data_IF_227055512960
#
_entry.id   IF_227055512960
#
_cell.length_a   1.000
_cell.length_b   1.000
_cell.length_c   1.000
_cell.angle_alpha   90.00
_cell.angle_beta   90.00
_cell.angle_gamma   90.00
#
_symmetry.space_group_name_H-M   'P 1'
#
loop_
_entity.id
_entity.type
_entity.pdbx_description
1 polymer ?
#
# COMPACT_ATOMS: atom_id res chain seq x y z
N UNK A 1 -43.10 31.74 31.83
CA UNK A 1 -42.86 31.16 30.71
C UNK A 1 -41.47 30.97 29.60
N UNK A 2 -41.00 32.82 30.02
CA UNK A 2 -39.77 33.31 28.99
C UNK A 2 -38.74 33.03 29.76
N UNK A 3 -38.48 32.72 30.90
CA UNK A 3 -37.33 31.79 31.81
C UNK A 3 -37.20 30.16 31.30
N UNK A 4 -38.32 29.59 31.48
CA UNK A 4 -38.18 28.35 30.20
C UNK A 4 -37.54 28.31 29.18
N UNK A 5 -37.49 29.38 28.19
CA UNK A 5 -37.63 29.17 26.98
C UNK A 5 -36.23 30.10 26.91
N UNK A 6 -35.65 30.66 27.48
CA UNK A 6 -34.51 31.18 28.08
C UNK A 6 -33.39 30.11 27.81
N UNK A 7 -33.61 29.06 29.59
CA UNK A 7 -32.93 27.79 29.57
C UNK A 7 -33.24 26.93 28.77
N UNK A 8 -33.87 26.67 27.64
CA UNK A 8 -34.15 25.62 26.42
C UNK A 8 -33.13 26.07 25.69
N UNK A 9 -33.15 27.59 25.41
CA UNK A 9 -32.13 28.50 24.01
C UNK A 9 -30.78 27.78 24.58
N UNK A 10 -30.44 28.62 25.86
CA UNK A 10 -29.46 28.39 26.13
C UNK A 10 -28.45 26.97 26.64
N UNK A 11 -29.61 25.82 26.48
CA UNK A 11 -29.22 24.62 26.49
C UNK A 11 -28.87 23.78 24.93
N UNK A 12 -29.58 24.31 24.15
CA UNK A 12 -29.57 24.33 22.59
C UNK A 12 -28.31 24.69 22.33
N UNK A 13 -27.57 25.86 22.43
CA UNK A 13 -26.75 26.72 22.08
C UNK A 13 -25.59 25.92 22.23
N UNK A 14 -26.03 25.47 23.61
CA UNK A 14 -24.66 24.87 24.20
C UNK A 14 -24.46 23.49 23.49
N UNK A 15 -25.26 22.44 23.38
CA UNK A 15 -25.13 21.41 22.55
C UNK A 15 -24.97 21.77 21.17
N UNK A 16 -25.23 22.56 20.78
CA UNK A 16 -24.78 22.89 19.07
C UNK A 16 -23.16 23.36 19.25
N UNK A 17 -22.89 24.14 20.16
CA UNK A 17 -21.70 24.32 20.34
C UNK A 17 -20.43 23.13 20.55
N UNK A 18 -21.10 22.35 21.60
CA UNK A 18 -20.69 20.75 21.82
C UNK A 18 -20.30 19.76 20.18
N UNK A 19 -21.30 20.34 19.90
CA UNK A 19 -21.38 19.19 18.59
C UNK A 19 -20.10 19.78 17.32
N UNK A 20 -20.03 21.10 17.50
CA UNK A 20 -18.84 21.83 16.78
C UNK A 20 -17.14 21.52 17.22
N UNK A 21 -16.95 21.53 18.31
CA UNK A 21 -15.59 21.04 19.13
C UNK A 21 -15.94 19.53 19.88
N UNK A 22 -16.59 18.84 19.79
CA UNK A 22 -16.51 17.41 20.64
C UNK A 22 -15.78 16.77 19.41
N UNK A 23 -14.82 15.82 20.00
CA UNK A 23 -13.99 14.53 19.38
C UNK A 23 -14.67 13.72 18.35
N UNK A 24 -14.66 14.25 17.37
CA UNK A 24 -15.71 13.44 15.94
C UNK A 24 -16.37 14.99 14.90
N UNK A 25 -16.53 15.97 15.42
CA UNK A 25 -17.01 17.20 14.92
C UNK A 25 -16.55 16.90 14.12
N UNK A 26 -17.55 17.72 12.81
CA UNK A 26 -17.10 18.15 10.91
C UNK A 26 -15.57 18.34 10.88
N UNK A 27 -15.21 19.22 11.91
CA UNK A 27 -13.81 19.63 11.61
C UNK A 27 -12.75 18.38 11.28
N UNK A 28 -12.89 17.59 12.60
CA UNK A 28 -11.86 16.75 12.46
C UNK A 28 -12.24 15.82 11.76
N UNK A 29 -13.14 14.83 11.15
CA UNK A 29 -13.55 14.64 10.01
C UNK A 29 -13.31 14.86 8.56
N UNK A 30 -13.15 15.98 8.45
CA UNK A 30 -12.92 17.11 7.47
C UNK A 30 -10.87 16.65 7.39
N UNK A 31 -10.18 16.85 8.22
CA UNK A 31 -9.06 17.03 8.76
C UNK A 31 -8.04 15.24 8.23
N UNK A 32 -9.17 14.25 9.15
CA UNK A 32 -8.99 12.60 8.57
C UNK A 32 -9.14 12.54 7.43
N UNK A 33 -10.52 13.04 6.63
CA UNK A 33 -10.63 12.86 5.11
C UNK A 33 -9.36 13.12 4.41
N UNK A 34 -8.89 14.40 4.62
CA UNK A 34 -8.07 15.45 3.69
C UNK A 34 -6.48 13.96 4.18
N UNK A 35 -6.42 13.83 5.16
CA UNK A 35 -5.00 13.18 5.22
C UNK A 35 -5.16 11.12 5.18
N UNK A 36 -6.28 10.72 4.96
CA UNK A 36 -6.77 9.19 4.04
C UNK A 36 -6.91 9.66 2.98
N UNK A 37 -7.11 10.58 2.32
CA UNK A 37 -6.75 10.52 0.50
C UNK A 37 -5.23 11.17 0.05
N UNK A 38 -4.47 11.44 0.80
CA UNK A 38 -3.13 12.03 0.73
C UNK A 38 -2.33 10.43 0.92
N UNK A 39 -2.70 9.96 2.13
CA UNK A 39 -2.22 8.40 2.22
C UNK A 39 -2.34 7.22 1.69
N UNK A 40 -3.82 7.53 1.10
CA UNK A 40 -4.14 6.91 -0.31
C UNK A 40 -3.32 6.98 -1.49
N UNK A 41 -2.61 8.24 -1.99
CA UNK A 41 -2.10 8.77 -3.00
C UNK A 41 -0.56 8.23 -2.80
N UNK A 42 -0.30 8.39 -1.66
CA UNK A 42 1.55 7.90 -1.66
C UNK A 42 1.13 6.18 -1.42
N UNK A 43 0.72 5.70 -1.35
CA UNK A 43 0.43 4.31 -1.32
C UNK A 43 0.08 3.39 -2.68
N UNK A 44 -0.92 4.09 -3.18
CA UNK A 44 -0.72 3.68 -5.20
C UNK A 44 0.44 4.04 -5.80
N UNK A 45 1.02 5.80 -5.66
CA UNK A 45 1.87 5.52 -6.12
C UNK A 45 3.41 4.52 -5.73
N UNK A 46 3.45 4.08 -4.83
CA UNK A 46 4.19 3.04 -4.03
C UNK A 46 3.97 1.63 -4.53
N UNK A 47 2.44 1.78 -4.98
CA UNK A 47 2.47 0.35 -5.03
C UNK A 47 2.36 -0.13 -6.78
N UNK A 48 2.50 0.92 -7.71
CA UNK A 48 2.95 1.37 -9.28
C UNK A 48 4.18 1.03 -9.31
N UNK A 49 4.90 1.44 -8.52
CA UNK A 49 6.28 1.48 -8.45
C UNK A 49 7.01 -0.14 -8.18
N UNK A 50 6.28 -0.88 -6.50
CA UNK A 50 6.97 -2.22 -6.42
C UNK A 50 6.14 -3.18 -7.53
N UNK A 51 5.06 -2.87 -8.31
CA UNK A 51 4.69 -3.83 -9.58
C UNK A 51 5.52 -3.78 -10.43
N UNK A 52 6.17 -2.27 -10.75
CA UNK A 52 6.82 -2.36 -11.66
C UNK A 52 8.45 -3.34 -11.46
N UNK A 53 9.28 -2.55 -10.47
CA UNK A 53 9.82 -3.37 -9.98
C UNK A 53 9.85 -4.80 -9.92
N UNK A 54 8.75 -5.57 -9.32
CA UNK A 54 8.76 -6.97 -9.42
C UNK A 54 8.59 -7.46 -10.86
N UNK A 55 8.24 -6.71 -11.53
CA UNK A 55 7.79 -7.72 -13.29
C UNK A 55 9.49 -7.43 -13.28
N UNK A 56 10.39 -6.28 -13.29
CA UNK A 56 12.09 -6.31 -13.52
C UNK A 56 12.46 -7.47 -12.97
N UNK A 57 12.28 -7.78 -11.81
CA UNK A 57 13.05 -8.48 -11.01
C UNK A 57 12.60 -10.01 -11.76
N UNK A 58 11.45 -9.97 -12.27
CA UNK A 58 11.04 -11.44 -12.70
C UNK A 58 11.56 -11.58 -14.09
N UNK A 59 11.69 -10.17 -14.95
CA UNK A 59 12.13 -10.89 -16.28
C UNK A 59 13.76 -10.89 -16.06
N UNK A 60 14.45 -10.23 -15.10
CA UNK A 60 16.28 -11.12 -14.67
C UNK A 60 16.37 -11.79 -14.62
N UNK A 61 15.41 -12.60 -13.81
CA UNK A 61 15.02 -14.14 -13.04
C UNK A 61 14.91 -15.10 -14.24
N UNK A 62 13.96 -14.97 -15.03
CA UNK A 62 13.44 -15.00 -16.61
C UNK A 62 14.91 -15.11 -17.42
N UNK A 63 15.59 -14.07 -17.54
CA UNK A 63 16.35 -13.87 -18.33
C UNK A 63 17.95 -14.73 -18.25
N UNK A 64 17.99 -14.86 -16.70
CA UNK A 64 19.15 -15.66 -16.25
C UNK A 64 19.28 -17.27 -15.98
N UNK A 65 17.74 -18.00 -16.08
CA UNK A 65 17.44 -19.29 -15.54
C UNK A 65 17.73 -19.23 -17.50
N UNK A 66 17.54 -18.29 -18.83
CA UNK A 66 17.38 -18.99 -19.86
C UNK A 66 19.21 -18.90 -20.39
N UNK A 67 19.78 -17.84 -20.24
CA UNK A 67 21.39 -17.81 -19.91
C UNK A 67 21.96 -19.02 -19.64
N UNK A 68 21.36 -19.46 -18.55
CA UNK A 68 21.91 -20.72 -17.43
C UNK A 68 21.93 -21.82 -17.75
N UNK A 69 20.62 -22.21 -18.64
CA UNK A 69 20.33 -23.27 -19.48
C UNK A 69 20.91 -23.46 -20.85
N UNK A 70 20.92 -22.59 -21.37
CA UNK A 70 22.16 -22.65 -22.54
C UNK A 70 23.11 -22.84 -22.50
N UNK A 71 23.82 -22.24 -21.59
CA UNK A 71 25.53 -22.67 -20.04
C UNK A 71 25.45 -24.17 -20.45
N UNK A 72 24.19 -24.69 -19.63
CA UNK A 72 24.53 -26.62 -19.20
C UNK A 72 24.06 -27.36 -20.69
N UNK A 73 23.27 -26.71 -21.67
CA UNK A 73 23.08 -27.64 -22.24
C UNK A 73 24.38 -27.39 -23.67
N UNK A 74 24.29 -26.25 -24.07
CA UNK A 74 25.73 -25.82 -25.46
C UNK A 74 26.89 -25.82 -25.00
N UNK A 75 27.09 -25.92 -23.69
CA UNK A 75 28.42 -25.39 -23.59
C UNK A 75 28.73 -26.67 -22.50
N UNK A 76 28.49 -26.96 -21.84
CA UNK A 76 28.25 -28.35 -21.16
C UNK A 76 29.10 -27.35 -19.80
N UNK A 77 28.51 -26.73 -19.50
CA UNK A 77 29.07 -25.53 -18.41
C UNK A 77 28.97 -26.18 -16.90
N UNK A 78 29.20 -26.86 -15.67
CA UNK A 78 28.57 -27.12 -14.69
C UNK A 78 28.99 -26.28 -13.32
N UNK A 79 28.69 -26.17 -12.78
CA UNK A 79 28.73 -25.48 -11.23
C UNK A 79 29.85 -26.02 -10.20
N UNK A 80 30.72 -25.31 -9.80
CA UNK A 80 31.55 -26.04 -8.81
C UNK A 80 31.03 -26.80 -7.85
N UNK A 81 31.43 -28.24 -7.73
CA UNK A 81 30.78 -28.72 -6.57
C UNK A 81 29.25 -30.11 -7.26
N UNK A 82 29.22 -29.60 -8.60
CA UNK A 82 27.69 -30.12 -9.57
C UNK A 82 28.97 -31.50 -10.40
N UNK A 83 27.92 -32.59 -10.00
CA UNK A 83 27.61 -34.20 -10.66
C UNK A 83 26.73 -33.92 -12.18
N UNK A 84 27.30 -34.11 -13.29
CA UNK A 84 26.41 -34.13 -14.00
C UNK A 84 26.26 -36.00 -14.67
N UNK A 85 24.74 -36.13 -14.69
CA UNK A 85 24.70 -37.38 -15.45
C UNK A 85 24.21 -37.16 -16.75
N UNK A 86 24.89 -37.72 -17.35
CA UNK A 86 24.25 -38.18 -18.99
C UNK A 86 24.14 -39.19 -19.00
N UNK A 87 22.89 -39.68 -19.60
CA UNK A 87 22.18 -40.93 -19.74
C UNK A 87 21.97 -41.16 -21.12
N UNK A 88 23.20 -41.72 -21.46
CA UNK A 88 23.15 -41.88 -22.89
C UNK A 88 22.30 -43.63 -23.46
N UNK A 89 21.19 -43.18 -23.89
CA UNK A 89 20.76 -44.59 -24.23
C UNK A 89 21.08 -45.12 -25.41
#
# INVERSE_FOLDING_TARGET
MKILLAIILALTALLQYRLWEGDGGIKEIKADQIRLDELKKQVAEKKERNDALYAEVEDLRKGQEAVEERAREELGMIREGETFFQVLE
#
